data_IF_246898758103
#
_entry.id   IF_246898758103
#
_cell.length_a   1.000
_cell.length_b   1.000
_cell.length_c   1.000
_cell.angle_alpha   90.00
_cell.angle_beta   90.00
_cell.angle_gamma   90.00
#
_symmetry.space_group_name_H-M   'P 1'
#
loop_
_entity.id
_entity.type
_entity.pdbx_description
1 polymer ?
#
# COMPACT_ATOMS: atom_id res chain seq x y z
N UNK A 1 -4.67 15.50 24.91
CA UNK A 1 -5.33 15.65 26.45
C UNK A 1 -5.85 14.22 26.45
N UNK A 2 -7.07 13.71 25.51
CA UNK A 2 -7.85 12.53 25.77
C UNK A 2 -7.13 11.04 25.77
N UNK A 3 -5.94 10.99 24.98
CA UNK A 3 -5.07 9.66 25.22
C UNK A 3 -4.56 9.49 26.34
N UNK A 4 -3.86 10.36 26.80
CA UNK A 4 -3.61 10.31 28.17
C UNK A 4 -4.11 10.18 29.41
N UNK A 5 -5.33 11.03 29.49
CA UNK A 5 -6.68 10.70 30.37
C UNK A 5 -7.11 9.27 30.52
N UNK A 6 -7.53 8.91 29.33
CA UNK A 6 -8.13 7.07 29.15
C UNK A 6 -6.20 6.57 29.41
N UNK A 7 -5.33 6.49 29.06
CA UNK A 7 -4.00 5.80 29.54
C UNK A 7 -4.10 5.79 30.96
N UNK A 8 -4.50 6.86 31.55
CA UNK A 8 -4.31 7.34 33.07
C UNK A 8 -5.70 6.57 33.91
N UNK A 9 -6.90 6.82 33.36
CA UNK A 9 -8.00 6.29 33.76
C UNK A 9 -8.46 4.84 33.70
N UNK A 10 -7.95 4.26 32.68
CA UNK A 10 -8.62 2.48 32.51
C UNK A 10 -6.90 1.45 32.58
N UNK A 11 -5.70 2.56 32.56
CA UNK A 11 -4.39 1.69 32.71
C UNK A 11 -4.33 0.15 31.65
N UNK A 12 -4.44 -1.10 32.88
CA UNK A 12 -4.64 -2.33 31.65
C UNK A 12 -5.94 -2.86 30.55
N UNK A 13 -6.87 -2.33 31.20
CA UNK A 13 -8.03 -2.03 30.49
C UNK A 13 -8.53 -1.36 29.10
N UNK A 14 -7.03 -0.33 28.88
CA UNK A 14 -6.91 -0.08 27.18
C UNK A 14 -6.57 -0.90 26.35
N UNK A 15 -5.77 -1.78 26.71
CA UNK A 15 -5.23 -2.69 25.75
C UNK A 15 -5.85 -3.67 25.14
N UNK A 16 -7.08 -3.81 26.10
CA UNK A 16 -7.99 -5.19 25.71
C UNK A 16 -9.05 -4.82 25.03
N UNK A 17 -8.76 -3.39 24.30
CA UNK A 17 -10.21 -2.74 23.63
C UNK A 17 -8.84 -2.54 22.10
N UNK A 18 -9.37 -3.67 21.14
CA UNK A 18 -8.69 -3.12 19.92
C UNK A 18 -8.84 -1.29 19.10
N UNK A 19 -9.95 -1.11 19.48
CA UNK A 19 -10.00 0.48 18.76
C UNK A 19 -9.45 1.48 19.87
N UNK A 20 -8.55 0.97 20.91
CA UNK A 20 -8.30 2.52 21.70
C UNK A 20 -7.00 1.99 21.45
N UNK A 21 -6.47 0.82 20.88
CA UNK A 21 -4.33 0.04 20.82
C UNK A 21 -4.74 0.90 19.78
N UNK A 22 -5.49 1.01 18.39
CA UNK A 22 -5.44 1.69 17.36
C UNK A 22 -4.99 3.28 17.43
N UNK A 23 -6.04 3.75 18.26
CA UNK A 23 -6.49 5.35 18.62
C UNK A 23 -4.99 5.57 19.21
N UNK A 24 -4.12 4.69 20.06
CA UNK A 24 -2.47 5.15 20.95
C UNK A 24 -1.84 5.16 19.75
N UNK A 25 -1.91 4.11 18.58
CA UNK A 25 -1.10 4.10 17.43
C UNK A 25 -0.93 5.21 16.83
N UNK A 26 -1.99 5.47 16.01
CA UNK A 26 -2.35 6.96 15.84
C UNK A 26 -1.66 8.16 16.32
N UNK A 27 -1.94 8.14 17.62
CA UNK A 27 -1.67 8.89 18.33
C UNK A 27 0.18 9.11 18.36
N UNK A 28 0.31 7.91 18.88
CA UNK A 28 2.00 8.16 18.75
C UNK A 28 2.84 8.44 16.93
N UNK A 29 2.28 7.60 16.46
CA UNK A 29 2.77 8.12 14.93
C UNK A 29 2.83 9.49 14.69
N UNK A 30 1.89 10.18 15.23
CA UNK A 30 1.54 11.56 15.17
C UNK A 30 2.19 12.42 15.76
N UNK A 31 2.55 11.62 16.99
CA UNK A 31 3.93 12.71 17.82
C UNK A 31 5.09 12.36 17.33
N UNK A 32 5.28 11.20 17.13
CA UNK A 32 7.04 10.79 16.10
C UNK A 32 6.75 11.78 15.02
N UNK A 33 5.80 11.67 14.24
CA UNK A 33 5.85 12.64 12.75
C UNK A 33 5.61 13.97 12.92
N UNK A 34 5.67 14.96 14.07
CA UNK A 34 5.92 15.85 14.38
C UNK A 34 7.17 16.35 15.19
N UNK A 35 7.98 15.58 15.66
CA UNK A 35 9.34 15.28 15.91
C UNK A 35 10.06 15.01 15.10
N UNK A 36 10.22 14.04 14.11
CA UNK A 36 11.08 13.95 13.06
C UNK A 36 10.92 14.93 12.14
N UNK A 37 9.45 16.35 11.90
CA UNK A 37 9.54 17.12 11.39
C UNK A 37 10.46 18.17 11.80
N UNK A 38 10.33 18.79 12.68
CA UNK A 38 11.36 19.55 13.29
C UNK A 38 12.99 18.93 13.19
N UNK A 39 12.88 17.75 13.90
CA UNK A 39 14.61 17.41 13.18
C UNK A 39 15.38 17.33 12.17
N UNK A 40 13.81 17.17 11.18
CA UNK A 40 14.64 16.89 9.77
C UNK A 40 14.69 18.46 9.46
N UNK A 41 13.90 19.85 9.66
CA UNK A 41 14.34 21.21 9.49
C UNK A 41 15.26 22.00 9.91
N UNK A 42 16.09 20.69 11.14
CA UNK A 42 17.18 21.26 11.75
C UNK A 42 18.24 20.59 10.82
N UNK A 43 18.78 19.14 10.62
CA UNK A 43 19.53 18.27 9.38
C UNK A 43 18.92 18.71 8.35
N UNK A 44 19.42 19.39 7.49
CA UNK A 44 18.89 19.45 6.03
C UNK A 44 18.70 17.82 5.28
N UNK A 45 17.77 17.50 5.27
CA UNK A 45 17.44 15.94 4.71
C UNK A 45 16.76 15.88 3.80
N UNK A 46 16.90 15.02 2.52
CA UNK A 46 16.32 14.57 1.52
C UNK A 46 14.94 15.12 1.23
N UNK A 47 14.68 15.70 0.18
CA UNK A 47 12.82 16.16 0.24
C UNK A 47 12.11 15.14 -0.21
N UNK A 48 12.62 13.79 0.15
CA UNK A 48 11.63 12.56 -0.10
C UNK A 48 11.05 12.29 1.03
N UNK A 49 11.86 12.55 2.30
CA UNK A 49 11.78 11.97 3.53
C UNK A 49 10.56 12.87 3.65
N UNK A 50 10.72 14.06 3.90
CA UNK A 50 9.53 15.29 4.56
C UNK A 50 8.23 15.49 3.59
N UNK A 51 8.21 14.16 2.51
CA UNK A 51 6.97 14.17 1.79
C UNK A 51 5.88 12.46 2.65
N UNK A 52 7.23 11.94 3.05
CA UNK A 52 6.48 10.68 3.88
C UNK A 52 5.91 11.07 5.29
N UNK A 53 6.81 11.97 6.23
CA UNK A 53 6.59 12.34 7.14
C UNK A 53 4.96 13.41 6.71
N UNK A 54 4.75 14.37 5.76
CA UNK A 54 3.45 14.74 5.80
C UNK A 54 1.97 14.23 5.47
N UNK A 55 2.49 12.49 5.11
CA UNK A 55 1.53 12.09 4.50
C UNK A 55 0.86 11.08 6.33
N UNK A 56 2.16 10.79 6.70
CA UNK A 56 1.71 10.57 8.17
C UNK A 56 0.49 11.28 9.34
N UNK A 57 0.54 12.94 8.84
CA UNK A 57 -0.53 13.61 9.18
C UNK A 57 -1.83 13.29 8.64
N UNK A 58 -1.96 12.65 7.83
CA UNK A 58 -3.30 12.45 6.62
C UNK A 58 -3.87 10.83 8.19
N UNK A 59 -3.12 10.26 8.80
CA UNK A 59 -3.00 9.43 9.39
C UNK A 59 -4.63 9.98 10.62
N UNK A 60 -4.42 11.02 10.99
CA UNK A 60 -5.13 11.64 11.94
C UNK A 60 -6.91 11.43 11.40
N UNK A 61 -7.09 11.48 10.27
CA UNK A 61 -8.29 11.62 9.93
C UNK A 61 -9.19 10.23 10.47
N UNK A 62 -8.13 8.98 10.40
CA UNK A 62 -9.07 7.57 10.89
C UNK A 62 -9.06 7.97 12.49
N UNK A 63 -9.11 8.73 13.11
CA UNK A 63 -9.44 9.18 14.23
C UNK A 63 -11.53 9.50 13.91
N UNK A 64 -11.83 9.85 12.67
CA UNK A 64 -13.07 10.10 12.30
C UNK A 64 -13.93 9.01 12.37
N UNK A 65 -13.14 7.61 11.67
CA UNK A 65 -14.06 6.75 12.03
C UNK A 65 -14.06 6.06 13.01
N UNK A 66 -13.68 6.62 14.44
CA UNK A 66 -14.32 6.21 15.42
C UNK A 66 -15.89 6.14 15.99
N UNK A 67 -15.95 7.52 15.59
CA UNK A 67 -17.43 7.96 15.24
C UNK A 67 -18.37 7.57 14.81
N UNK A 68 -17.96 7.68 13.59
CA UNK A 68 -19.05 6.67 12.47
C UNK A 68 -19.70 5.43 12.71
N UNK A 69 -20.14 5.09 13.26
CA UNK A 69 -20.56 3.80 13.43
C UNK A 69 -20.84 2.91 12.37
N UNK A 70 -21.43 3.17 10.88
CA UNK A 70 -21.69 3.00 9.72
C UNK A 70 -20.31 2.50 9.17
N UNK A 71 -19.04 3.40 9.29
CA UNK A 71 -17.77 3.30 8.47
C UNK A 71 -17.25 2.11 9.53
N UNK A 72 -17.07 1.87 10.63
CA UNK A 72 -17.04 0.58 11.55
C UNK A 72 -17.53 -0.56 11.16
N UNK A 73 -18.71 -0.47 10.55
CA UNK A 73 -19.66 -1.72 10.28
C UNK A 73 -18.96 -1.92 8.80
N UNK A 74 -18.35 -1.58 7.85
CA UNK A 74 -18.17 -1.52 6.85
C UNK A 74 -16.69 -1.87 6.95
N UNK A 75 -15.56 -1.28 7.63
CA UNK A 75 -14.55 -1.89 7.93
C UNK A 75 -14.32 -3.54 8.41
N UNK A 76 -15.28 -3.38 9.54
CA UNK A 76 -15.61 -5.16 10.00
C UNK A 76 -15.97 -5.87 9.22
N UNK A 77 -16.91 -5.66 8.46
CA UNK A 77 -17.14 -6.43 6.95
C UNK A 77 -15.94 -6.65 6.24
N UNK A 78 -15.31 -5.73 5.63
CA UNK A 78 -13.83 -5.89 5.12
C UNK A 78 -13.20 -6.70 5.91
N UNK A 79 -13.10 -6.42 7.14
CA UNK A 79 -12.11 -7.38 7.58
C UNK A 79 -12.19 -8.81 7.70
N UNK A 80 -13.50 -9.18 7.81
CA UNK A 80 -13.62 -10.55 7.94
C UNK A 80 -13.99 -11.56 6.62
N UNK A 81 -13.71 -10.56 5.77
CA UNK A 81 -13.50 -11.04 4.19
C UNK A 81 -11.98 -10.87 3.63
N UNK A 82 -11.00 -10.50 4.37
CA UNK A 82 -9.54 -10.44 4.39
C UNK A 82 -9.15 -11.75 4.32
N UNK A 83 -9.46 -12.64 5.09
CA UNK A 83 -9.40 -14.27 4.92
C UNK A 83 -9.16 -15.01 3.75
N UNK A 84 -10.75 -14.90 3.53
CA UNK A 84 -10.87 -15.55 1.83
C UNK A 84 -9.72 -14.86 0.91
N UNK A 85 -10.20 -13.18 1.00
CA UNK A 85 -8.90 -12.60 -0.10
C UNK A 85 -7.97 -13.01 -0.27
N UNK A 86 -7.13 -13.22 0.92
CA UNK A 86 -5.79 -13.22 1.21
C UNK A 86 -4.94 -14.86 0.40
N UNK A 87 -6.53 -15.96 0.51
CA UNK A 87 -6.04 -17.13 -0.50
C UNK A 87 -6.30 -16.56 -1.89
N UNK A 88 -7.43 -15.91 -2.29
CA UNK A 88 -7.65 -15.61 -3.69
C UNK A 88 -6.20 -15.03 -4.72
N UNK A 89 -5.96 -14.01 -3.57
CA UNK A 89 -4.97 -13.04 -4.09
C UNK A 89 -3.42 -13.78 -3.87
N UNK A 90 -2.95 -14.76 -2.84
CA UNK A 90 -1.96 -15.73 -2.90
C UNK A 90 -1.85 -16.66 -4.59
N UNK A 91 -3.00 -17.56 -5.01
CA UNK A 91 -3.72 -18.11 -5.80
C UNK A 91 -2.87 -17.04 -7.05
N UNK A 92 -3.66 -15.99 -7.52
CA UNK A 92 -3.61 -14.70 -8.36
C UNK A 92 -2.10 -14.55 -8.40
N UNK A 93 -0.96 -14.13 -7.13
CA UNK A 93 0.21 -13.91 -7.26
C UNK A 93 0.98 -15.19 -7.65
N UNK A 94 0.54 -16.25 -7.47
CA UNK A 94 1.44 -17.47 -7.79
C UNK A 94 1.46 -17.59 -9.33
N UNK A 95 -0.07 -17.22 -9.64
CA UNK A 95 0.00 -16.79 -11.61
C UNK A 95 0.84 -16.12 -12.23
N UNK A 96 0.47 -14.69 -11.15
CA UNK A 96 0.90 -13.52 -11.93
C UNK A 96 2.93 -14.12 -11.90
N UNK A 97 3.17 -14.93 -10.60
CA UNK A 97 4.60 -14.86 -10.77
C UNK A 97 5.20 -16.02 -11.90
N UNK A 98 4.54 -16.72 -12.26
CA UNK A 98 4.47 -18.29 -13.12
C UNK A 98 4.61 -17.20 -14.72
N UNK A 99 3.94 -16.44 -15.03
CA UNK A 99 3.69 -15.25 -16.01
C UNK A 99 4.87 -14.48 -16.15
N UNK A 100 5.16 -14.13 -14.90
CA UNK A 100 6.57 -12.75 -15.21
C UNK A 100 7.65 -13.57 -15.30
N UNK A 101 8.15 -15.03 -15.00
CA UNK A 101 9.55 -15.56 -15.23
C UNK A 101 8.75 -16.06 -16.82
N UNK A 102 8.08 -16.38 -17.24
CA UNK A 102 7.43 -17.04 -18.77
C UNK A 102 7.72 -15.50 -19.79
N UNK A 103 6.99 -14.86 -19.33
CA UNK A 103 7.16 -13.07 -20.24
C UNK A 103 8.58 -12.96 -20.33
N UNK A 104 9.23 -12.75 -19.27
CA UNK A 104 11.01 -12.10 -18.81
C UNK A 104 11.92 -13.56 -20.19
N UNK A 105 11.43 -14.50 -19.86
CA UNK A 105 12.58 -15.41 -21.12
C UNK A 105 11.89 -15.37 -22.02
N UNK A 106 10.58 -15.16 -22.35
CA UNK A 106 10.03 -15.06 -23.81
C UNK A 106 9.66 -13.32 -24.59
N UNK A 107 9.74 -12.47 -23.81
CA UNK A 107 9.55 -11.08 -24.22
C UNK A 107 10.37 -10.15 -23.95
N UNK A 108 11.60 -10.40 -23.32
CA UNK A 108 12.52 -9.43 -22.50
C UNK A 108 13.23 -8.62 -23.63
N UNK A 109 13.52 -9.41 -24.79
CA UNK A 109 13.93 -8.84 -26.31
C UNK A 109 13.09 -8.08 -27.25
N UNK A 110 11.88 -7.84 -26.94
CA UNK A 110 10.66 -7.22 -27.92
C UNK A 110 10.81 -5.91 -27.99
N UNK A 111 10.62 -5.76 -29.47
CA UNK A 111 10.65 -4.56 -30.00
C UNK A 111 10.30 -3.38 -29.01
N UNK A 112 10.72 -2.51 -28.60
CA UNK A 112 9.95 -1.02 -27.94
C UNK A 112 8.95 -0.38 -28.64
N UNK A 113 7.78 -0.37 -28.40
CA UNK A 113 6.60 -0.05 -28.89
C UNK A 113 5.59 1.04 -28.33
N UNK A 114 4.38 1.12 -28.17
CA UNK A 114 3.29 1.82 -27.67
C UNK A 114 3.26 1.22 -26.22
N UNK A 115 3.49 -0.28 -26.07
CA UNK A 115 3.04 -0.46 -24.55
C UNK A 115 4.21 -1.01 -23.96
N UNK A 116 5.53 -1.11 -24.79
CA UNK A 116 6.60 -1.62 -24.00
C UNK A 116 7.84 -0.08 -24.00
N UNK A 117 7.91 0.34 -23.00
CA UNK A 117 8.76 1.61 -22.83
C UNK A 117 10.15 0.55 -21.71
N UNK A 118 10.65 2.33 -21.31
CA UNK A 118 11.89 1.45 -20.10
C UNK A 118 11.54 1.48 -18.98
N UNK A 119 10.15 1.70 -18.62
CA UNK A 119 9.82 1.24 -17.33
C UNK A 119 8.90 -0.03 -16.94
N UNK A 120 8.43 0.23 -17.85
CA UNK A 120 7.01 -0.98 -18.21
C UNK A 120 7.57 -2.25 -19.23
N UNK A 121 8.45 -3.04 -19.19
CA UNK A 121 8.62 -4.03 -20.05
C UNK A 121 8.92 -5.49 -19.36
N UNK A 122 9.46 -6.36 -20.14
CA UNK A 122 9.69 -7.69 -19.56
C UNK A 122 10.62 -7.93 -19.57
N UNK A 123 12.01 -6.92 -19.20
CA UNK A 123 13.74 -7.05 -19.50
C UNK A 123 14.12 -7.64 -17.86
N UNK A 124 13.14 -7.10 -16.77
CA UNK A 124 13.40 -7.40 -16.03
C UNK A 124 11.86 -8.47 -14.88
N UNK A 125 12.21 -8.59 -13.63
CA UNK A 125 11.52 -9.51 -12.82
C UNK A 125 10.65 -8.64 -12.17
N UNK A 126 11.01 -7.48 -11.79
CA UNK A 126 10.22 -6.32 -11.27
C UNK A 126 9.13 -5.52 -12.29
N UNK A 127 9.55 -5.14 -13.38
CA UNK A 127 9.04 -4.62 -14.59
C UNK A 127 7.94 -5.50 -15.45
N UNK A 128 8.28 -6.88 -15.16
CA UNK A 128 7.41 -7.84 -15.51
C UNK A 128 6.12 -7.48 -14.92
N UNK A 129 6.25 -7.76 -13.00
CA UNK A 129 5.41 -8.12 -12.08
C UNK A 129 4.32 -6.71 -12.47
N UNK A 130 5.02 -5.38 -12.51
CA UNK A 130 3.68 -4.34 -12.91
C UNK A 130 3.43 -4.05 -13.40
N UNK A 131 3.77 -5.10 -14.73
CA UNK A 131 3.21 -5.53 -16.31
C UNK A 131 1.81 -6.27 -16.23
N UNK A 132 2.22 -7.05 -15.66
CA UNK A 132 1.20 -7.77 -15.04
C UNK A 132 0.28 -7.42 -14.41
N UNK A 133 0.39 -6.95 -13.23
CA UNK A 133 -0.22 -6.10 -12.30
C UNK A 133 -1.44 -5.32 -13.10
N UNK A 134 -0.90 -4.67 -14.05
CA UNK A 134 -1.42 -3.90 -14.87
C UNK A 134 -2.86 -4.93 -15.64
N UNK A 135 -2.13 -5.54 -16.14
CA UNK A 135 -3.30 -6.72 -17.26
C UNK A 135 -3.76 -7.30 -16.59
N UNK A 136 -3.96 -7.72 -14.93
CA UNK A 136 -4.63 -8.23 -14.43
C UNK A 136 -6.06 -7.23 -14.01
N UNK A 137 -5.81 -5.85 -14.53
CA UNK A 137 -7.02 -5.03 -14.51
C UNK A 137 -7.74 -5.04 -15.74
N UNK A 138 -7.49 -5.79 -16.98
CA UNK A 138 -7.80 -5.61 -17.74
C UNK A 138 -7.02 -4.63 -18.87
N UNK A 139 -6.31 -3.36 -18.48
CA UNK A 139 -5.82 -2.06 -18.73
C UNK A 139 -4.73 -2.57 -19.46
N UNK A 140 -4.78 -1.29 -20.78
CA UNK A 140 -3.42 -1.85 -21.43
C UNK A 140 -2.53 -2.90 -21.99
N UNK A 141 -3.41 -3.90 -21.93
CA UNK A 141 -3.22 -5.09 -22.96
C UNK A 141 -2.69 -5.53 -24.00
N UNK A 142 -3.67 -4.63 -24.99
CA UNK A 142 -3.27 -4.56 -26.54
C UNK A 142 -1.98 -3.81 -26.85
N UNK A 143 -1.65 -2.76 -26.21
CA UNK A 143 -0.58 -1.91 -26.11
C UNK A 143 0.61 -2.85 -26.01
N UNK A 144 0.49 -3.78 -24.67
CA UNK A 144 1.84 -4.99 -24.48
C UNK A 144 1.56 -5.62 -25.57
N UNK A 145 0.68 -6.11 -26.13
CA UNK A 145 0.35 -7.33 -26.99
C UNK A 145 0.92 -6.75 -29.10
N UNK A 146 0.77 -5.79 -28.89
CA UNK A 146 1.33 -5.21 -30.43
C UNK A 146 2.44 -4.98 -30.69
N UNK A 147 3.66 -5.05 -30.06
CA UNK A 147 4.88 -5.28 -30.13
C UNK A 147 5.28 -6.65 -30.45
N UNK A 148 4.75 -7.71 -29.58
CA UNK A 148 4.66 -8.96 -29.16
C UNK A 148 4.16 -9.33 -31.25
N UNK A 149 3.25 -9.09 -31.73
CA UNK A 149 2.53 -9.41 -32.95
C UNK A 149 3.35 -9.15 -33.65
N UNK A 150 4.04 -7.91 -33.86
CA UNK A 150 5.01 -7.30 -34.82
C UNK A 150 6.60 -8.14 -34.58
N UNK A 151 6.85 -9.14 -34.05
CA UNK A 151 8.16 -9.07 -33.97
C UNK A 151 8.41 -10.60 -34.62
#
# INVERSE_FOLDING_TARGET
GECVLKLISLRHYYFTIGWNIFDFVVVILSIVGMFLAELIEKYFVSPTLFRVIRLARIGRILRLIKGAKGIRTLLFALMMSLPALFNIGLLLFLVMFIYAIFGMSNFAYVKREVGIDDMFNFETFGNSMICLFQITTSAGWDGLLAPILNS
#
